data_IF_590622273694
#
_entry.id   IF_590622273694
#
_cell.length_a   1.000
_cell.length_b   1.000
_cell.length_c   1.000
_cell.angle_alpha   90.00
_cell.angle_beta   90.00
_cell.angle_gamma   90.00
#
_symmetry.space_group_name_H-M   'P 1'
#
loop_
_entity.id
_entity.type
_entity.pdbx_description
1 polymer ?
#
# COMPACT_ATOMS: atom_id res chain seq x y z
N UNK A 1 -64.87 12.31 -1.16
CA UNK A 1 -63.90 11.36 -1.83
C UNK A 1 -62.74 12.48 -2.43
N UNK A 2 -63.55 13.07 -3.41
CA UNK A 2 -62.42 14.70 -4.01
C UNK A 2 -61.47 15.56 -2.84
N UNK A 3 -62.16 15.81 -1.39
CA UNK A 3 -61.21 16.96 -0.88
C UNK A 3 -59.46 16.17 -0.15
N UNK A 4 -59.78 14.56 0.34
CA UNK A 4 -58.80 13.53 0.49
C UNK A 4 -57.72 13.39 -0.48
N UNK A 5 -58.28 13.84 -1.73
CA UNK A 5 -57.51 13.30 -2.79
C UNK A 5 -56.74 14.78 -3.49
N UNK A 6 -57.83 15.89 -2.68
CA UNK A 6 -56.85 16.96 -3.11
C UNK A 6 -55.66 17.20 -2.12
N UNK A 7 -55.63 16.85 -0.97
CA UNK A 7 -54.22 16.78 0.44
C UNK A 7 -53.53 15.67 -0.12
N UNK A 8 -53.56 14.46 -0.82
CA UNK A 8 -52.74 13.85 -1.04
C UNK A 8 -51.61 14.35 -2.08
N UNK A 9 -52.36 15.08 -3.26
CA UNK A 9 -52.24 15.64 -4.57
C UNK A 9 -50.90 16.92 -4.01
N UNK A 10 -51.48 17.39 -2.84
CA UNK A 10 -50.54 19.08 -2.83
C UNK A 10 -49.68 18.43 -1.56
N UNK A 11 -49.46 16.83 -1.10
CA UNK A 11 -48.21 16.89 0.15
C UNK A 11 -47.43 16.03 -1.41
N UNK A 12 -47.55 15.19 -2.30
CA UNK A 12 -46.34 14.85 -3.07
C UNK A 12 -45.95 15.58 -4.12
N UNK A 13 -46.74 16.68 -4.23
CA UNK A 13 -45.90 18.42 -5.06
C UNK A 13 -45.35 18.75 -4.37
N UNK A 14 -45.56 19.03 -2.70
CA UNK A 14 -44.44 19.63 -1.66
C UNK A 14 -43.41 18.54 -1.23
N UNK A 15 -42.95 17.18 -1.54
CA UNK A 15 -42.24 16.57 -1.28
C UNK A 15 -41.09 16.64 -2.91
N UNK A 16 -42.25 16.62 -3.77
CA UNK A 16 -41.20 16.45 -5.11
C UNK A 16 -40.34 18.04 -5.20
N UNK A 17 -40.98 19.14 -4.65
CA UNK A 17 -40.37 20.49 -4.85
C UNK A 17 -39.31 20.25 -3.81
N UNK A 18 -39.40 19.56 -2.55
CA UNK A 18 -38.29 19.58 -1.69
C UNK A 18 -37.49 18.95 -2.38
N UNK A 19 -37.42 18.01 -3.01
CA UNK A 19 -36.32 17.08 -3.83
C UNK A 19 -35.59 17.73 -4.66
N UNK A 20 -36.21 18.64 -5.56
CA UNK A 20 -35.79 19.42 -6.64
C UNK A 20 -34.94 20.53 -5.94
N UNK A 21 -35.47 21.28 -4.86
CA UNK A 21 -34.69 22.33 -4.30
C UNK A 21 -33.56 21.86 -3.83
N UNK A 22 -33.27 20.10 -2.91
CA UNK A 22 -32.29 19.61 -2.30
C UNK A 22 -31.09 19.60 -3.70
N UNK A 23 -31.89 19.16 -5.03
CA UNK A 23 -31.16 18.81 -6.00
C UNK A 23 -30.53 19.97 -6.65
N UNK A 24 -31.08 21.23 -6.59
CA UNK A 24 -30.73 22.43 -6.89
C UNK A 24 -29.40 23.01 -6.13
N UNK A 25 -29.48 22.67 -4.72
CA UNK A 25 -28.19 23.59 -3.76
C UNK A 25 -27.34 22.66 -3.99
N UNK A 26 -27.54 21.60 -4.49
CA UNK A 26 -26.43 20.47 -4.24
C UNK A 26 -26.44 19.75 -2.78
N UNK A 27 -27.82 19.70 -2.04
CA UNK A 27 -27.39 19.21 -0.95
C UNK A 27 -26.81 17.15 -1.08
N UNK A 28 -25.70 17.40 -0.62
CA UNK A 28 -25.18 15.85 -0.16
C UNK A 28 -25.73 14.89 0.85
N UNK A 29 -26.05 13.63 0.64
CA UNK A 29 -26.47 12.94 1.96
C UNK A 29 -25.18 11.98 2.20
N UNK A 30 -24.83 11.51 2.71
CA UNK A 30 -23.67 11.07 3.65
C UNK A 30 -23.84 9.67 3.42
N UNK A 31 -22.70 9.27 2.46
CA UNK A 31 -22.70 7.96 2.27
C UNK A 31 -22.08 6.88 3.45
N UNK A 32 -22.97 5.98 3.71
CA UNK A 32 -23.24 4.64 4.40
C UNK A 32 -22.40 3.69 4.01
N UNK A 33 -22.17 3.45 2.46
CA UNK A 33 -21.55 2.90 1.63
C UNK A 33 -19.82 2.27 1.90
N UNK A 34 -19.65 1.23 2.93
CA UNK A 34 -18.18 1.09 3.06
C UNK A 34 -17.59 0.76 1.54
N UNK A 35 -16.61 1.03 1.25
CA UNK A 35 -15.88 0.87 -0.24
C UNK A 35 -14.93 0.00 -0.31
N UNK A 36 -15.12 -0.45 -1.83
CA UNK A 36 -13.95 -2.04 -1.46
C UNK A 36 -12.59 -1.87 -1.10
N UNK A 37 -12.22 -2.73 -0.55
CA UNK A 37 -10.83 -2.76 0.33
C UNK A 37 -9.64 -1.90 -0.96
N UNK A 38 -9.55 -3.18 -2.02
CA UNK A 38 -9.43 -2.68 -3.12
C UNK A 38 -8.90 -1.76 -3.52
N UNK A 39 -10.39 -0.81 -4.24
CA UNK A 39 -10.20 0.38 -5.03
C UNK A 39 -9.51 1.70 -3.42
N UNK A 40 -9.69 1.00 -2.15
CA UNK A 40 -9.46 2.01 -0.71
C UNK A 40 -7.64 2.14 -0.90
N UNK A 41 -7.29 1.42 -1.51
CA UNK A 41 -5.77 1.45 -1.66
C UNK A 41 -5.25 1.12 -2.79
N UNK A 42 -5.68 1.23 -3.92
CA UNK A 42 -5.83 1.39 -4.92
C UNK A 42 -4.97 0.47 -5.33
N UNK A 43 -5.34 -0.39 -5.24
CA UNK A 43 -5.06 -1.95 -5.87
C UNK A 43 -6.14 -2.47 -7.03
N UNK A 44 -6.56 -1.98 -7.64
CA UNK A 44 -7.63 -2.20 -9.00
C UNK A 44 -6.57 -2.05 -10.18
N UNK A 45 -6.35 -2.76 -11.31
CA UNK A 45 -5.73 -2.93 -12.28
C UNK A 45 -6.35 -2.15 -13.29
N UNK A 46 -6.31 -1.85 -14.57
CA UNK A 46 -6.96 -1.02 -15.81
C UNK A 46 -7.88 -1.87 -16.20
N UNK A 47 -7.43 -3.40 -16.25
CA UNK A 47 -8.53 -4.39 -16.79
C UNK A 47 -9.89 -4.75 -15.43
N UNK A 48 -9.96 -4.59 -14.31
CA UNK A 48 -10.40 -4.79 -13.44
C UNK A 48 -9.94 -5.86 -12.57
N UNK A 49 -8.85 -6.21 -12.30
CA UNK A 49 -8.24 -7.50 -11.72
C UNK A 49 -7.77 -6.40 -10.52
N UNK A 50 -7.45 -7.45 -9.41
CA UNK A 50 -7.21 -6.93 -7.49
C UNK A 50 -5.77 -7.26 -7.98
N UNK A 51 -5.01 -6.48 -6.88
CA UNK A 51 -3.44 -6.44 -6.88
C UNK A 51 -3.34 -7.20 -5.28
N UNK A 52 -2.70 -8.45 -5.25
CA UNK A 52 -2.37 -8.75 -4.23
C UNK A 52 -3.72 -9.76 -3.54
N UNK A 53 -4.59 -10.47 -4.10
CA UNK A 53 -5.68 -11.18 -3.79
C UNK A 53 -5.08 -12.43 -4.05
N UNK A 54 -3.75 -12.91 -4.82
CA UNK A 54 -2.69 -14.01 -4.88
C UNK A 54 -2.10 -14.83 -3.57
N UNK A 55 -2.02 -15.27 -2.69
CA UNK A 55 -1.16 -15.54 -1.63
C UNK A 55 0.18 -15.61 -1.85
N UNK A 56 0.76 -15.65 -3.20
CA UNK A 56 2.24 -15.36 -3.77
C UNK A 56 2.68 -14.08 -4.04
N UNK A 57 1.66 -13.24 -4.49
CA UNK A 57 2.10 -11.78 -5.00
C UNK A 57 1.35 -10.89 -3.62
N UNK A 58 2.18 -9.75 -3.22
CA UNK A 58 2.17 -8.56 -3.02
C UNK A 58 2.42 -7.35 -3.41
N UNK A 59 1.20 -5.97 -3.12
CA UNK A 59 1.60 -4.91 -3.49
C UNK A 59 2.69 -4.52 -2.86
N UNK A 60 3.12 -3.64 -3.40
CA UNK A 60 4.22 -2.82 -2.72
C UNK A 60 4.14 -1.15 -2.34
N UNK A 61 4.03 -0.75 -1.60
CA UNK A 61 3.71 0.74 -0.96
C UNK A 61 4.58 1.22 -0.50
N UNK A 62 5.51 2.28 -0.96
CA UNK A 62 6.61 2.72 -0.21
C UNK A 62 6.34 4.59 0.12
N UNK A 63 6.30 4.42 1.41
CA UNK A 63 6.02 6.13 1.89
C UNK A 63 4.56 6.59 1.23
N UNK A 64 3.33 5.56 0.90
CA UNK A 64 2.06 5.71 0.77
C UNK A 64 1.82 5.94 -0.92
N UNK A 65 3.06 5.43 -1.22
CA UNK A 65 3.15 5.22 -3.22
C UNK A 65 3.05 4.37 -3.58
N UNK A 66 2.09 3.60 -3.94
CA UNK A 66 2.21 2.80 -4.75
C UNK A 66 3.06 1.92 -5.62
N UNK A 67 4.00 1.34 -5.97
CA UNK A 67 5.03 0.54 -6.74
C UNK A 67 4.43 0.08 -8.09
N UNK A 68 4.78 -0.18 -9.30
CA UNK A 68 4.35 -0.73 -10.36
C UNK A 68 4.69 -2.13 -10.07
N UNK A 69 6.06 -2.52 -9.74
CA UNK A 69 6.43 -3.80 -8.96
C UNK A 69 5.41 -4.30 -8.10
N UNK A 70 5.72 -5.69 -8.36
CA UNK A 70 4.59 -6.36 -7.38
C UNK A 70 6.18 -7.56 -6.29
N UNK A 71 6.00 -7.33 -4.92
CA UNK A 71 6.86 -8.26 -3.86
C UNK A 71 6.33 -9.76 -4.02
N UNK A 72 6.91 -11.18 -3.65
CA UNK A 72 7.04 -12.44 -3.80
C UNK A 72 6.89 -13.01 -2.76
N UNK A 73 6.06 -13.63 -2.45
CA UNK A 73 6.12 -14.62 -0.87
C UNK A 73 6.62 -15.90 -1.68
N UNK A 74 7.82 -16.48 -1.13
CA UNK A 74 8.20 -17.78 -1.69
C UNK A 74 9.02 -18.30 -0.60
N UNK A 75 8.46 -20.07 0.10
CA UNK A 75 9.33 -20.36 1.44
C UNK A 75 9.77 -19.25 2.94
N UNK A 76 8.19 -18.81 2.82
CA UNK A 76 7.95 -18.10 3.89
C UNK A 76 8.90 -16.53 4.05
N UNK A 77 9.08 -16.15 2.82
CA UNK A 77 10.09 -15.32 2.76
C UNK A 77 9.51 -13.85 1.74
N UNK A 78 9.30 -12.95 1.98
CA UNK A 78 9.33 -11.83 0.74
C UNK A 78 10.07 -11.48 0.36
N UNK A 79 10.09 -11.29 -0.88
CA UNK A 79 11.19 -11.00 -2.30
C UNK A 79 10.91 -9.55 -2.86
N UNK A 80 11.55 -8.81 -2.48
CA UNK A 80 11.16 -7.44 -3.55
C UNK A 80 12.15 -7.24 -4.81
N UNK A 81 11.58 -6.74 -6.17
CA UNK A 81 12.04 -6.51 -6.99
C UNK A 81 13.27 -5.74 -6.94
N UNK A 82 14.54 -6.01 -7.60
CA UNK A 82 15.72 -5.05 -7.52
C UNK A 82 15.33 -3.69 -7.93
N UNK A 83 14.18 -3.61 -8.50
CA UNK A 83 14.83 -2.25 -8.98
C UNK A 83 13.89 -1.04 -8.38
N UNK A 84 12.84 -2.09 -7.35
CA UNK A 84 12.14 -1.08 -6.19
C UNK A 84 13.20 -1.10 -5.44
N UNK A 85 14.23 -1.54 -4.73
CA UNK A 85 15.26 -1.36 -3.75
C UNK A 85 15.88 -0.39 -4.45
N UNK A 86 16.53 -0.51 -5.52
CA UNK A 86 17.64 0.34 -6.28
C UNK A 86 16.92 1.49 -6.64
N UNK A 87 16.04 2.09 -6.99
CA UNK A 87 14.92 3.35 -7.31
C UNK A 87 14.05 4.09 -6.06
N UNK A 88 14.22 3.07 -4.93
CA UNK A 88 13.06 3.56 -4.07
C UNK A 88 13.59 3.44 -2.45
N UNK A 89 14.31 2.49 -2.30
CA UNK A 89 14.88 2.07 -1.12
C UNK A 89 16.47 3.00 -1.00
N UNK A 90 17.27 2.21 -1.65
CA UNK A 90 18.77 2.76 -1.55
C UNK A 90 19.42 2.30 -3.02
N UNK A 91 20.43 3.60 -3.50
CA UNK A 91 21.11 2.97 -4.28
C UNK A 91 22.20 2.43 -4.61
N UNK A 92 22.60 1.69 -2.82
CA UNK A 92 23.96 1.31 -2.54
C UNK A 92 24.20 -0.45 -2.67
N UNK A 93 22.96 -1.10 -3.45
CA UNK A 93 22.62 -2.43 -3.55
C UNK A 93 22.72 -1.91 -5.43
N UNK A 94 24.16 -2.96 -5.53
CA UNK A 94 24.54 -2.86 -6.79
C UNK A 94 24.02 -4.54 -7.39
N UNK A 95 24.02 -4.59 -8.71
CA UNK A 95 23.84 -6.17 -9.23
C UNK A 95 24.43 -5.56 -10.50
N UNK A 96 25.63 -6.76 -10.37
CA UNK A 96 26.61 -7.14 -11.37
C UNK A 96 25.88 -8.12 -12.19
N UNK A 97 25.02 -7.73 -13.22
CA UNK A 97 25.22 -8.84 -14.25
C UNK A 97 25.60 -9.82 -14.83
N UNK A 98 27.08 -9.26 -15.11
CA UNK A 98 27.72 -9.98 -16.13
C UNK A 98 28.44 -11.10 -15.01
N UNK A 99 28.61 -10.80 -13.89
CA UNK A 99 29.66 -11.20 -12.76
C UNK A 99 28.36 -12.19 -11.91
N UNK A 100 27.32 -12.10 -12.03
CA UNK A 100 26.42 -12.46 -11.12
C UNK A 100 26.31 -12.59 -9.98
N UNK A 101 26.56 -11.51 -9.08
CA UNK A 101 26.52 -10.85 -7.76
C UNK A 101 26.24 -9.62 -7.92
N UNK A 102 25.80 -9.64 -6.29
CA UNK A 102 25.09 -8.02 -5.41
C UNK A 102 26.10 -7.59 -4.81
N UNK A 103 26.51 -6.78 -4.48
CA UNK A 103 27.30 -6.10 -4.17
C UNK A 103 26.15 -4.95 -2.90
N UNK A 104 26.86 -4.69 -1.64
CA UNK A 104 26.19 -4.01 -0.53
C UNK A 104 27.03 -3.04 0.02
N UNK A 105 27.83 -1.94 0.35
CA UNK A 105 28.85 -1.11 0.96
C UNK A 105 28.32 -0.13 2.05
N UNK A 106 28.53 -0.61 3.20
CA UNK A 106 28.46 -0.32 4.36
C UNK A 106 29.61 0.97 4.89
N UNK A 107 29.49 1.44 5.70
CA UNK A 107 30.72 2.47 6.37
C UNK A 107 31.91 1.57 6.34
N UNK A 108 31.97 0.01 7.07
CA UNK A 108 32.84 -0.07 7.45
C UNK A 108 33.09 -2.25 7.00
N UNK A 109 32.48 -2.17 5.87
CA UNK A 109 32.32 -3.53 5.10
C UNK A 109 32.04 -3.30 3.64
N UNK A 110 32.45 -4.03 2.60
CA UNK A 110 31.72 -4.94 1.41
C UNK A 110 30.96 -5.89 1.72
N UNK A 111 29.62 -6.47 1.38
CA UNK A 111 29.21 -7.29 1.13
C UNK A 111 29.19 -7.65 0.23
N UNK A 112 29.03 -8.88 -0.43
CA UNK A 112 29.09 -9.86 -1.83
C UNK A 112 28.55 -10.74 -1.23
N UNK A 113 27.42 -11.32 -2.45
CA UNK A 113 26.27 -11.96 -2.34
C UNK A 113 26.66 -12.72 -3.78
N UNK A 114 26.84 -14.15 -4.10
CA UNK A 114 26.57 -14.33 -5.52
C UNK A 114 25.31 -14.48 -5.63
N UNK A 115 24.61 -14.75 -7.10
CA UNK A 115 23.12 -14.37 -7.24
C UNK A 115 22.60 -16.26 -6.64
N UNK A 116 21.52 -16.32 -6.23
CA UNK A 116 21.21 -17.44 -5.54
C UNK A 116 21.67 -17.89 -4.06
N UNK A 117 20.82 -18.45 -3.55
CA UNK A 117 21.41 -19.23 -1.98
C UNK A 117 21.70 -18.06 -0.85
N UNK A 118 21.76 -18.79 -0.10
CA UNK A 118 21.81 -17.77 1.09
C UNK A 118 23.14 -17.23 1.52
N UNK A 119 24.44 -17.50 1.22
CA UNK A 119 26.15 -17.44 1.03
C UNK A 119 26.08 -16.42 0.98
N UNK A 120 26.74 -15.27 1.71
CA UNK A 120 27.68 -13.88 1.77
C UNK A 120 28.99 -14.07 2.13
N UNK A 121 29.57 -12.77 1.54
CA UNK A 121 30.73 -12.22 2.32
C UNK A 121 30.78 -10.91 3.10
N UNK A 122 31.22 -10.50 4.20
CA UNK A 122 31.14 -9.24 4.70
C UNK A 122 32.53 -9.24 5.21
N UNK A 123 33.28 -8.36 4.43
CA UNK A 123 34.58 -7.49 5.26
C UNK A 123 35.23 -8.94 4.99
N UNK A 124 35.28 -9.85 3.99
CA UNK A 124 36.35 -10.63 3.80
C UNK A 124 35.87 -12.06 4.81
N UNK A 125 34.67 -11.80 5.15
CA UNK A 125 34.83 -13.63 6.42
C UNK A 125 33.41 -13.94 5.72
N UNK A 126 33.28 -15.38 5.44
CA UNK A 126 31.68 -15.70 4.72
C UNK A 126 30.58 -15.89 6.17
N UNK A 127 29.71 -15.39 5.34
CA UNK A 127 28.68 -15.81 6.38
C UNK A 127 27.25 -16.50 5.93
N UNK A 128 26.26 -16.21 6.58
CA UNK A 128 25.16 -17.35 5.95
C UNK A 128 23.89 -16.68 6.13
N UNK A 129 22.90 -16.48 5.80
CA UNK A 129 21.51 -16.34 5.74
C UNK A 129 20.33 -17.64 6.10
N UNK A 130 19.22 -17.16 6.45
CA UNK A 130 18.32 -18.51 6.66
C UNK A 130 17.75 -18.68 5.47
N UNK A 131 17.42 -17.76 4.81
CA UNK A 131 16.95 -18.00 3.49
C UNK A 131 17.76 -17.73 2.25
N UNK A 132 17.43 -17.85 1.05
CA UNK A 132 18.25 -17.38 -0.44
C UNK A 132 18.15 -16.21 -0.29
N UNK A 133 18.87 -15.19 -0.43
CA UNK A 133 19.17 -14.01 -0.21
C UNK A 133 18.60 -13.12 -1.61
N UNK A 134 18.74 -13.61 -2.77
CA UNK A 134 18.41 -13.73 -4.17
C UNK A 134 17.40 -14.53 -4.66
N UNK A 135 16.64 -14.44 -5.56
CA UNK A 135 15.68 -15.77 -6.24
C UNK A 135 15.89 -14.49 -7.89
N UNK A 136 16.00 -15.73 -8.62
CA UNK A 136 15.51 -14.88 -10.27
C UNK A 136 14.00 -15.53 -10.91
N UNK A 137 13.43 -14.88 -11.40
CA UNK A 137 11.81 -15.35 -11.83
C UNK A 137 12.14 -14.44 -13.36
N UNK A 138 12.28 -15.62 -14.62
CA UNK A 138 12.37 -14.85 -15.51
C UNK A 138 13.52 -14.29 -15.97
N UNK A 139 13.87 -13.30 -15.96
CA UNK A 139 14.66 -12.39 -16.19
C UNK A 139 15.16 -10.87 -15.09
N UNK A 140 14.06 -11.19 -14.02
CA UNK A 140 14.23 -9.87 -13.16
C UNK A 140 14.57 -10.80 -11.95
N UNK A 141 15.66 -9.62 -10.89
CA UNK A 141 15.93 -10.32 -9.48
C UNK A 141 15.06 -9.79 -8.60
N UNK A 142 15.32 -10.91 -7.85
CA UNK A 142 14.03 -10.09 -6.47
C UNK A 142 15.03 -10.13 -4.88
N UNK A 143 15.62 -9.86 -4.53
CA UNK A 143 15.99 -9.81 -2.72
C UNK A 143 15.04 -9.94 -1.71
N UNK A 144 15.52 -10.87 -0.61
CA UNK A 144 15.19 -11.10 0.75
C UNK A 144 14.78 -9.97 0.82
N UNK A 145 13.57 -8.69 1.31
CA UNK A 145 13.66 -7.93 1.63
C UNK A 145 13.53 -8.06 3.59
N UNK A 146 14.13 -8.75 4.10
CA UNK A 146 14.54 -8.53 5.67
C UNK A 146 15.93 -8.11 6.06
N UNK A 147 16.97 -8.85 4.38
CA UNK A 147 18.45 -8.79 4.27
C UNK A 147 18.48 -7.43 4.01
N UNK A 148 17.37 -7.08 2.84
CA UNK A 148 17.37 -5.64 2.53
C UNK A 148 17.60 -4.84 3.87
N UNK A 149 16.38 -5.25 4.71
CA UNK A 149 16.29 -4.14 5.84
C UNK A 149 17.45 -4.09 6.98
N UNK A 150 18.20 -5.54 7.14
CA UNK A 150 19.70 -5.43 8.03
C UNK A 150 20.19 -4.52 7.58
N UNK A 151 20.65 -4.08 6.34
CA UNK A 151 21.92 -3.46 5.93
C UNK A 151 20.84 -2.03 5.69
N UNK A 152 19.90 -1.47 5.64
CA UNK A 152 19.14 0.01 5.24
C UNK A 152 18.70 0.34 6.28
N UNK A 153 18.44 -0.34 7.25
CA UNK A 153 17.33 0.17 8.78
C UNK A 153 16.05 0.52 7.69
N UNK A 154 15.53 -0.33 6.86
CA UNK A 154 14.40 -0.19 6.19
C UNK A 154 13.28 -1.05 7.44
N UNK A 155 12.42 -0.03 7.85
CA UNK A 155 11.20 -0.81 8.32
C UNK A 155 9.62 -0.67 7.81
N UNK A 156 9.37 -2.54 7.73
CA UNK A 156 8.16 -2.67 6.69
C UNK A 156 7.42 -3.50 7.55
N UNK A 157 6.18 -3.30 7.24
CA UNK A 157 4.76 -3.97 7.51
C UNK A 157 4.06 -5.12 6.84
N UNK A 158 3.49 -6.02 6.83
CA UNK A 158 3.05 -6.91 5.75
C UNK A 158 1.19 -7.03 7.00
N UNK A 159 0.80 -7.07 5.73
CA UNK A 159 -1.09 -7.18 6.10
C UNK A 159 -0.95 -8.24 4.71
N UNK A 160 -2.23 -8.33 4.98
CA UNK A 160 -3.23 -10.04 4.41
C UNK A 160 -4.31 -10.03 3.75
N UNK A 161 -4.76 -8.85 4.24
CA UNK A 161 -5.98 -8.24 3.47
C UNK A 161 -6.09 -6.60 2.78
N UNK A 162 -6.05 -6.86 1.64
CA UNK A 162 -5.40 -7.56 0.82
C UNK A 162 -3.84 -7.57 1.17
N UNK A 163 -3.02 -8.22 0.38
CA UNK A 163 -1.94 -8.80 0.07
C UNK A 163 -0.94 -7.47 0.04
N UNK A 164 -0.10 -6.93 1.30
CA UNK A 164 0.43 -5.65 0.89
C UNK A 164 1.78 -5.45 1.71
N UNK A 165 2.88 -5.39 1.66
CA UNK A 165 4.13 -4.31 1.92
C UNK A 165 4.03 -3.06 1.86
N UNK A 166 3.87 -2.65 3.24
CA UNK A 166 4.28 -0.87 3.51
C UNK A 166 5.34 -0.86 4.06
N UNK A 167 5.90 0.07 3.53
CA UNK A 167 7.98 0.31 3.70
C UNK A 167 7.60 1.81 3.67
N UNK A 168 8.12 2.06 5.01
CA UNK A 168 9.08 4.14 4.83
C UNK A 168 10.02 3.84 4.32
N UNK A 169 9.88 4.60 3.38
CA UNK A 169 11.18 5.25 3.22
C UNK A 169 11.92 6.47 3.85
N UNK A 170 13.01 5.86 3.63
CA UNK A 170 13.89 7.22 4.71
C UNK A 170 14.15 8.69 3.93
N UNK A 171 12.76 9.17 3.22
CA UNK A 171 12.70 10.15 3.23
C UNK A 171 11.57 11.33 3.70
N UNK A 172 12.09 11.41 4.89
CA UNK A 172 11.26 12.46 6.16
C UNK A 172 10.39 11.63 6.54
N UNK A 173 9.95 12.19 8.16
CA UNK A 173 8.95 11.99 8.88
C UNK A 173 7.90 12.33 8.26
N UNK A 174 6.87 11.18 8.31
CA UNK A 174 5.47 11.38 7.38
C UNK A 174 4.39 12.36 8.42
N UNK A 175 3.70 13.11 8.37
CA UNK A 175 3.01 13.97 9.27
C UNK A 175 2.07 12.85 9.62
N UNK A 176 1.95 12.80 10.90
CA UNK A 176 0.92 12.23 11.35
C UNK A 176 -0.40 12.79 12.34
N UNK A 177 -1.76 13.16 12.55
CA UNK A 177 -2.59 13.40 12.94
C UNK A 177 -3.03 12.11 14.14
N UNK A 178 -3.73 12.72 15.91
CA UNK A 178 -4.68 12.02 16.40
C UNK A 178 -5.77 12.17 16.09
N UNK A 179 -6.38 11.13 16.28
CA UNK A 179 -7.70 11.03 16.13
C UNK A 179 -8.73 11.75 17.23
N UNK A 180 -9.23 13.34 17.67
CA UNK A 180 -10.16 13.58 18.66
C UNK A 180 -11.23 12.88 18.95
N UNK A 181 -11.91 12.66 17.29
CA UNK A 181 -13.25 12.15 17.94
C UNK A 181 -13.99 10.74 16.87
N UNK A 182 -14.37 9.72 17.73
CA UNK A 182 -14.91 9.05 16.53
C UNK A 182 -15.67 9.53 15.04
N UNK A 183 -14.50 9.32 13.90
CA UNK A 183 -14.92 9.78 12.75
C UNK A 183 -14.62 8.79 11.54
N UNK A 184 -15.53 8.68 10.52
CA UNK A 184 -15.50 7.85 9.46
C UNK A 184 -14.36 8.19 8.32
N UNK A 185 -13.22 7.93 8.16
CA UNK A 185 -12.19 7.80 7.16
C UNK A 185 -12.94 7.59 5.53
N UNK A 186 -13.11 8.44 4.64
CA UNK A 186 -13.42 8.18 3.54
C UNK A 186 -12.28 8.10 2.32
N UNK A 187 -12.77 7.82 0.78
CA UNK A 187 -12.50 7.88 -0.11
C UNK A 187 -12.35 9.62 -0.72
N UNK A 188 -11.97 10.71 -0.05
CA UNK A 188 -12.11 11.92 -0.29
C UNK A 188 -12.89 13.13 0.73
N UNK A 189 -12.42 14.19 0.86
CA UNK A 189 -13.16 15.41 0.94
C UNK A 189 -14.65 15.23 1.49
N UNK A 190 -15.28 14.67 0.13
CA UNK A 190 -16.94 14.68 0.53
C UNK A 190 -17.80 13.34 0.93
N UNK A 191 -19.07 14.02 2.04
CA UNK A 191 -19.56 13.18 2.56
C UNK A 191 -20.19 12.25 2.24
N UNK A 192 -20.54 12.40 0.70
CA UNK A 192 -21.25 11.36 -0.06
C UNK A 192 -19.99 10.12 -0.40
N UNK A 193 -19.01 10.65 -0.20
CA UNK A 193 -17.33 9.00 -0.23
C UNK A 193 -18.10 8.39 0.43
N UNK A 194 -17.65 6.95 -0.20
CA UNK A 194 -17.23 6.14 0.78
C UNK A 194 -16.55 5.99 1.63
N UNK A 195 -17.05 4.82 2.85
CA UNK A 195 -16.15 4.85 3.74
C UNK A 195 -15.44 3.74 4.11
N UNK A 196 -14.06 4.01 4.05
CA UNK A 196 -12.61 2.89 4.45
C UNK A 196 -13.05 2.36 5.64
N UNK A 197 -12.79 3.29 6.93
CA UNK A 197 -12.76 2.60 8.38
C UNK A 197 -13.58 3.45 9.10
N UNK A 198 -13.51 2.70 9.80
CA UNK A 198 -14.21 4.23 11.36
C UNK A 198 -12.26 4.40 11.91
N UNK A 199 -12.33 5.78 12.46
CA UNK A 199 -11.20 5.99 12.71
C UNK A 199 -11.40 5.51 14.78
N UNK A 200 -10.97 5.40 15.40
CA UNK A 200 -11.17 5.02 17.19
C UNK A 200 -10.21 6.92 17.78
N UNK A 201 -10.78 6.70 18.60
CA UNK A 201 -10.29 7.99 19.25
C UNK A 201 -8.35 7.80 20.22
N UNK A 202 -8.03 8.93 19.79
CA UNK A 202 -6.55 8.34 19.48
C UNK A 202 -6.01 7.39 18.58
N UNK A 203 -6.12 6.97 17.63
CA UNK A 203 -4.92 6.61 16.94
C UNK A 203 -4.98 7.35 15.58
N UNK A 204 -3.87 6.84 15.45
CA UNK A 204 -2.57 7.75 14.50
C UNK A 204 -2.91 7.48 13.20
N UNK A 205 -2.90 8.61 12.48
CA UNK A 205 -3.55 8.07 11.24
C UNK A 205 -2.28 9.38 10.06
N UNK A 206 -1.88 8.80 9.08
CA UNK A 206 -1.16 9.16 8.00
C UNK A 206 -1.99 10.40 7.77
N UNK A 207 -0.90 11.77 7.28
CA UNK A 207 -1.55 13.10 6.65
C UNK A 207 -1.24 12.65 5.22
N UNK A 208 -1.79 12.43 4.19
CA UNK A 208 -1.36 12.46 2.48
C UNK A 208 -2.13 13.77 2.54
N UNK A 209 -0.93 14.68 1.29
CA UNK A 209 -1.29 16.01 1.15
C UNK A 209 -1.72 15.80 -0.33
#
# INVERSE_FOLDING_TARGET
MYKKFIVTLVALIAIACTVLYMKKTGFKIASTKTANIYEAFNLVESDGSHIGENDENYAVVISGILSDYRALLKNNTYYVRYETIRNKITDKFYWDREENFILYTTPTAVVKHAIGGAGYEEGGKSESWDNDITIQVNDDLYLDLAFVSKYTGLDYQVFTNPNRICMVGTLNPLPYAKVEKIDSIRNGADVSAHIYTEAKIGEQVLLTG
#
